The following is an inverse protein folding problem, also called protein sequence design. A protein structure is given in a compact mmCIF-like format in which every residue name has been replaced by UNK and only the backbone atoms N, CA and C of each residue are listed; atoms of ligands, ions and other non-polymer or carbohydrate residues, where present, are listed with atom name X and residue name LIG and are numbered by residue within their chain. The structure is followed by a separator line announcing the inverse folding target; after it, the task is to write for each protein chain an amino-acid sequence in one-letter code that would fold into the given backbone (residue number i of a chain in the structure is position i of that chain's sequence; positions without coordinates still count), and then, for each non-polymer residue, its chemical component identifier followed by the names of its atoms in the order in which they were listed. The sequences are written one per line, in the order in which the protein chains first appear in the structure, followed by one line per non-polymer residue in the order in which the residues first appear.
data_IF_735133801770
#
_entry.id   IF_735133801770
#
_cell.length_a   1.000
_cell.length_b   1.000
_cell.length_c   1.000
_cell.angle_alpha   90.00
_cell.angle_beta   90.00
_cell.angle_gamma   90.00
#
_symmetry.space_group_name_H-M   'P 1'
#
loop_
_entity.id
_entity.type
_entity.pdbx_description
1 polymer ?
#
# COMPACT_ATOMS: atom_id res chain seq x y z
N UNK A 1 27.34 37.11 -40.72
CA UNK A 1 27.86 36.29 -39.71
C UNK A 1 27.60 37.28 -38.44
N UNK A 2 26.47 36.52 -37.35
CA UNK A 2 26.30 35.23 -37.28
C UNK A 2 25.30 35.26 -36.77
N UNK A 3 24.05 34.39 -36.59
CA UNK A 3 22.38 33.72 -35.86
C UNK A 3 22.57 34.24 -34.38
N UNK A 4 22.06 34.14 -33.65
CA UNK A 4 21.07 33.57 -32.53
C UNK A 4 19.93 34.39 -32.20
N UNK A 5 18.63 33.37 -32.95
CA UNK A 5 17.58 33.65 -32.46
C UNK A 5 17.29 32.96 -30.72
N UNK A 6 16.72 33.76 -30.09
CA UNK A 6 16.23 33.61 -28.59
C UNK A 6 15.45 33.05 -28.83
N UNK A 7 15.17 31.60 -28.58
CA UNK A 7 13.32 30.56 -28.39
C UNK A 7 13.16 31.00 -27.21
N UNK A 8 12.19 32.46 -27.30
CA UNK A 8 11.42 32.41 -26.04
C UNK A 8 10.49 30.95 -25.71
N UNK A 9 11.37 30.49 -24.77
CA UNK A 9 10.47 29.06 -24.14
C UNK A 9 9.18 29.44 -23.51
N UNK A 10 8.26 29.53 -23.39
CA UNK A 10 7.04 29.15 -22.71
C UNK A 10 7.28 28.57 -21.43
N UNK A 11 7.23 28.91 -20.28
CA UNK A 11 6.93 27.61 -19.26
C UNK A 11 5.62 27.57 -19.24
N UNK A 12 5.14 26.64 -20.07
CA UNK A 12 3.82 25.80 -19.26
C UNK A 12 3.53 25.63 -17.83
N UNK A 13 3.33 26.39 -17.02
CA UNK A 13 3.36 25.70 -15.57
C UNK A 13 2.25 24.60 -15.17
N UNK A 14 2.37 23.59 -16.07
CA UNK A 14 1.64 22.72 -15.62
C UNK A 14 1.54 22.31 -14.07
N UNK A 15 0.71 22.81 -13.59
CA UNK A 15 0.42 22.23 -12.02
C UNK A 15 0.12 21.06 -12.00
N UNK A 16 1.20 20.17 -11.84
CA UNK A 16 1.02 18.74 -11.46
C UNK A 16 0.57 18.74 -9.91
N UNK A 17 -1.02 18.94 -10.34
CA UNK A 17 -1.72 18.50 -8.53
C UNK A 17 -1.62 17.13 -8.18
N UNK A 18 -0.47 17.04 -7.27
CA UNK A 18 0.05 16.00 -6.82
C UNK A 18 -1.08 15.53 -6.04
N UNK A 19 -2.05 14.63 -6.49
CA UNK A 19 -2.84 13.76 -5.68
C UNK A 19 -2.16 12.67 -5.35
N UNK A 20 -1.40 13.30 -3.85
CA UNK A 20 -1.17 12.67 -2.58
C UNK A 20 -2.39 11.69 -2.00
N UNK A 21 -2.37 10.60 -3.25
CA UNK A 21 -2.88 9.48 -2.39
C UNK A 21 -2.79 9.19 -1.39
N UNK A 22 -3.35 8.70 0.06
CA UNK A 22 -3.01 8.36 1.36
C UNK A 22 -2.75 6.33 1.05
N UNK A 23 -1.10 6.68 1.33
CA UNK A 23 -0.57 4.93 0.92
C UNK A 23 -1.06 4.33 2.29
N UNK A 24 -1.23 3.19 1.76
CA UNK A 24 -2.23 2.23 2.95
C UNK A 24 -1.60 1.95 3.76
N UNK A 25 -1.69 1.86 5.31
CA UNK A 25 -0.68 1.75 6.44
C UNK A 25 -1.47 0.62 7.05
N UNK A 26 -1.27 -0.40 7.70
CA UNK A 26 -1.40 -1.70 8.69
C UNK A 26 -0.50 -1.57 9.72
N UNK A 27 -0.75 -1.41 10.91
CA UNK A 27 -0.02 -1.34 11.58
C UNK A 27 -0.44 -2.65 13.00
N UNK A 28 0.75 -3.24 13.60
CA UNK A 28 0.14 -4.20 14.61
C UNK A 28 1.57 -3.80 15.47
N UNK A 29 0.57 -3.97 16.77
CA UNK A 29 1.33 -3.82 17.73
C UNK A 29 1.65 -5.00 19.05
N UNK A 30 2.03 -5.99 19.44
CA UNK A 30 1.94 -6.92 20.29
C UNK A 30 0.86 -5.95 21.52
N UNK A 31 0.83 -5.06 22.26
CA UNK A 31 0.69 -4.15 22.83
C UNK A 31 -1.29 -4.28 23.02
N UNK A 32 -1.15 -3.93 21.40
CA UNK A 32 -2.86 -4.02 21.19
C UNK A 32 -3.31 -5.47 20.73
N UNK A 33 -2.61 -6.06 19.93
CA UNK A 33 -3.02 -7.61 19.45
C UNK A 33 -2.20 -8.03 20.17
N UNK A 34 -2.74 -9.28 21.05
CA UNK A 34 -2.44 -10.48 21.17
C UNK A 34 -2.49 -11.57 20.74
N UNK A 35 -1.49 -12.74 20.48
CA UNK A 35 -2.17 -14.61 19.56
C UNK A 35 -1.66 -15.18 20.36
N UNK A 36 -1.45 -16.47 19.88
CA UNK A 36 -1.36 -17.54 20.64
C UNK A 36 -0.27 -17.46 21.03
N UNK A 37 -0.09 -18.30 22.50
CA UNK A 37 0.67 -18.68 23.27
C UNK A 37 2.14 -19.31 22.27
N UNK A 38 3.00 -19.66 23.48
CA UNK A 38 4.46 -20.39 22.72
C UNK A 38 3.95 -22.09 21.65
N UNK A 39 4.58 -21.81 20.33
CA UNK A 39 4.29 -22.64 19.83
C UNK A 39 4.81 -22.87 18.13
N UNK A 40 4.26 -23.71 17.47
CA UNK A 40 4.65 -23.67 16.33
C UNK A 40 3.34 -23.56 14.93
N UNK A 41 4.26 -22.60 14.12
CA UNK A 41 3.13 -22.36 13.12
C UNK A 41 1.82 -21.16 13.59
N UNK A 42 2.53 -20.92 14.50
CA UNK A 42 1.22 -19.78 15.17
C UNK A 42 1.15 -18.30 14.32
N UNK A 43 0.18 -17.60 14.37
CA UNK A 43 -0.33 -16.78 13.62
C UNK A 43 -1.26 -15.95 14.05
N UNK A 44 -1.45 -14.73 13.89
CA UNK A 44 -1.83 -13.01 13.67
C UNK A 44 -2.06 -12.76 12.81
N UNK A 45 -3.62 -11.95 12.39
CA UNK A 45 -4.33 -11.39 11.03
C UNK A 45 -4.99 -9.92 11.40
N UNK A 46 -4.60 -9.03 11.17
CA UNK A 46 -5.01 -7.45 11.43
C UNK A 46 -5.31 -7.07 10.15
N UNK A 47 -6.75 -6.22 9.12
CA UNK A 47 -6.67 -5.48 8.10
C UNK A 47 -6.15 -6.32 6.63
N UNK A 48 -6.20 -7.70 6.85
CA UNK A 48 -5.81 -8.54 5.31
C UNK A 48 -3.90 -8.78 5.58
N UNK A 49 -3.51 -8.74 6.82
CA UNK A 49 -2.24 -8.66 6.85
C UNK A 49 -1.91 -10.09 7.95
N UNK A 50 -1.48 -11.20 7.42
CA UNK A 50 -1.22 -12.47 8.32
C UNK A 50 0.22 -12.56 8.57
N UNK A 51 0.89 -12.37 9.87
CA UNK A 51 2.01 -12.42 10.30
C UNK A 51 1.76 -14.17 11.18
N UNK A 52 2.88 -15.03 10.73
CA UNK A 52 3.02 -16.62 10.73
C UNK A 52 4.81 -16.71 11.34
N UNK A 53 4.61 -17.24 12.75
CA UNK A 53 5.92 -17.60 12.98
C UNK A 53 6.03 -18.85 12.69
N UNK A 54 7.58 -19.80 12.10
CA UNK A 54 7.15 -21.25 12.72
C UNK A 54 7.79 -22.14 14.05
N UNK A 55 8.44 -20.99 15.03
CA UNK A 55 8.22 -21.25 16.11
C UNK A 55 8.53 -19.97 16.75
N UNK A 56 7.55 -19.56 17.82
CA UNK A 56 7.35 -18.45 18.92
C UNK A 56 6.51 -18.14 19.62
N UNK A 57 6.03 -17.29 20.22
CA UNK A 57 5.08 -16.83 21.09
C UNK A 57 4.63 -14.93 21.10
N UNK A 58 3.29 -15.50 20.55
CA UNK A 58 2.67 -13.97 20.70
C UNK A 58 1.61 -13.88 21.68
N UNK A 59 1.53 -14.24 22.62
CA UNK A 59 0.79 -13.80 23.87
C UNK A 59 1.22 -12.73 24.82
N UNK A 60 2.20 -11.74 24.41
CA UNK A 60 2.80 -11.08 25.42
C UNK A 60 2.93 -9.40 24.98
N UNK A 61 2.51 -8.50 25.56
CA UNK A 61 1.67 -7.13 25.19
C UNK A 61 3.08 -6.64 24.99
N UNK A 62 4.17 -6.66 25.42
CA UNK A 62 5.60 -5.81 25.57
C UNK A 62 6.23 -6.50 24.23
N UNK A 63 6.08 -7.87 23.88
CA UNK A 63 6.51 -8.23 22.30
C UNK A 63 5.99 -9.93 21.67
N UNK A 64 6.14 -9.75 20.75
CA UNK A 64 6.50 -10.93 20.16
C UNK A 64 7.79 -11.47 19.99
N UNK A 65 7.26 -12.81 20.46
CA UNK A 65 8.92 -13.61 20.52
C UNK A 65 8.92 -14.61 19.17
N UNK A 66 10.21 -14.07 18.43
CA UNK A 66 10.55 -15.22 16.89
C UNK A 66 11.71 -15.82 17.81
N UNK A 67 11.34 -17.24 18.02
CA UNK A 67 12.70 -17.95 18.40
C UNK A 67 13.74 -18.15 17.49
N UNK A 68 15.02 -18.07 17.90
CA UNK A 68 16.31 -18.18 17.60
C UNK A 68 16.05 -19.86 16.12
N UNK A 69 17.01 -19.64 14.82
CA UNK A 69 16.20 -20.52 13.88
C UNK A 69 14.96 -20.23 13.01
N UNK A 70 14.18 -20.12 13.79
CA UNK A 70 12.64 -19.68 13.21
C UNK A 70 12.63 -18.47 12.05
N UNK A 71 11.49 -18.72 11.20
CA UNK A 71 11.40 -17.58 10.24
C UNK A 71 9.89 -17.41 10.61
N UNK A 72 9.75 -15.89 10.29
CA UNK A 72 8.50 -15.06 10.37
C UNK A 72 8.20 -15.11 9.26
N UNK A 73 7.06 -15.00 8.60
CA UNK A 73 6.42 -14.72 6.85
C UNK A 73 5.28 -13.60 7.57
N UNK A 74 5.58 -12.89 6.44
CA UNK A 74 4.27 -11.51 6.46
C UNK A 74 3.76 -11.50 5.39
N UNK A 75 2.56 -11.95 5.13
CA UNK A 75 1.35 -12.05 3.62
C UNK A 75 0.28 -11.18 3.58
N UNK A 76 0.44 -10.53 2.80
CA UNK A 76 -0.72 -9.72 2.76
C UNK A 76 -1.55 -10.28 1.52
N UNK A 77 -3.48 -10.52 2.11
CA UNK A 77 -3.79 -10.71 1.34
C UNK A 77 -4.39 -10.21 -0.51
N UNK A 78 -4.12 -8.98 -0.25
CA UNK A 78 -4.89 -7.94 -1.33
C UNK A 78 -4.02 -7.62 -2.47
N UNK A 79 -2.93 -6.68 -1.56
CA UNK A 79 -1.85 -5.98 -2.42
C UNK A 79 -0.52 -6.28 -2.04
N UNK A 80 0.31 -5.74 -3.00
CA UNK A 80 1.76 -6.08 -2.61
C UNK A 80 2.39 -5.02 -1.22
N UNK A 81 3.93 -5.53 -0.47
CA UNK A 81 3.94 -4.49 0.37
C UNK A 81 5.21 -4.21 -0.68
N UNK A 82 4.95 -2.59 -0.10
CA UNK A 82 6.27 -1.92 -0.23
C UNK A 82 7.16 -1.50 0.54
N UNK A 83 6.75 -1.43 1.65
CA UNK A 83 7.73 -1.59 2.83
C UNK A 83 7.25 -1.95 4.35
N UNK A 84 7.88 -2.70 4.85
CA UNK A 84 7.69 -3.20 6.25
C UNK A 84 8.45 -2.85 7.20
N UNK A 85 8.48 -1.85 8.54
CA UNK A 85 9.34 -1.41 9.49
C UNK A 85 8.76 -2.50 10.83
N UNK A 86 10.03 -2.76 11.33
CA UNK A 86 9.89 -3.67 12.14
C UNK A 86 10.79 -3.24 13.20
N UNK A 87 9.97 -2.55 14.49
CA UNK A 87 10.41 -2.37 15.77
C UNK A 87 11.08 -3.19 16.87
N UNK A 88 11.86 -3.49 17.54
CA UNK A 88 12.30 -4.63 18.43
C UNK A 88 11.41 -3.66 19.58
N UNK A 89 11.77 -4.70 20.78
CA UNK A 89 11.93 -4.53 22.32
C UNK A 89 12.98 -4.08 22.58
N UNK A 90 13.66 -2.98 23.50
CA UNK A 90 14.44 -2.22 23.63
C UNK A 90 14.84 -3.12 24.95
N UNK A 91 13.77 -3.53 26.02
CA UNK A 91 13.70 -4.17 27.40
C UNK A 91 15.13 -4.86 27.38
N UNK A 92 16.18 -4.70 28.18
CA UNK A 92 17.54 -6.21 28.73
C UNK A 92 16.77 -6.66 29.59
N UNK A 93 16.74 -8.07 29.38
CA UNK A 93 16.78 -9.03 30.43
C UNK A 93 18.18 -9.19 30.69
N UNK A 94 18.85 -8.48 31.90
CA UNK A 94 19.87 -8.79 32.58
C UNK A 94 20.52 -8.25 31.42
N UNK A 95 21.95 -8.97 30.61
CA UNK A 95 22.64 -8.19 29.96
C UNK A 95 22.25 -8.87 28.46
N UNK A 96 21.30 -9.58 28.29
CA UNK A 96 20.51 -10.23 27.11
C UNK A 96 19.42 -8.99 26.24
N UNK A 97 19.63 -8.90 24.97
CA UNK A 97 18.90 -7.63 24.10
C UNK A 97 18.76 -9.04 23.03
N UNK A 98 17.30 -9.32 23.04
CA UNK A 98 16.75 -9.44 21.52
C UNK A 98 16.30 -8.42 20.19
N UNK A 99 17.46 -8.43 20.12
CA UNK A 99 17.18 -7.14 18.69
C UNK A 99 17.25 -7.32 17.75
N UNK A 100 17.62 -6.41 16.34
CA UNK A 100 17.26 -6.79 14.96
C UNK A 100 18.52 -7.50 14.61
N UNK A 101 19.81 -7.70 15.00
CA UNK A 101 20.79 -8.25 14.91
C UNK A 101 20.73 -10.18 15.47
N UNK A 102 19.35 -10.37 15.48
CA UNK A 102 19.00 -11.73 15.24
C UNK A 102 18.74 -12.51 14.30
N UNK A 103 18.70 -11.55 13.46
CA UNK A 103 18.10 -12.01 11.89
C UNK A 103 19.12 -12.68 11.05
N UNK A 104 18.90 -13.04 10.44
CA UNK A 104 19.86 -13.74 8.75
C UNK A 104 20.63 -12.62 8.67
N UNK A 105 21.96 -12.58 8.15
CA UNK A 105 22.73 -11.48 7.27
C UNK A 105 22.04 -11.62 5.82
N UNK A 106 22.10 -10.87 5.15
CA UNK A 106 22.13 -10.14 3.62
C UNK A 106 20.66 -10.71 3.33
N UNK A 107 19.85 -10.41 4.07
CA UNK A 107 18.14 -10.64 3.33
C UNK A 107 18.09 -9.73 2.16
N UNK A 108 17.40 -10.08 1.35
CA UNK A 108 17.44 -9.28 -0.14
C UNK A 108 16.04 -8.14 0.21
N UNK A 109 16.13 -6.47 0.07
CA UNK A 109 16.10 -5.65 0.34
C UNK A 109 15.43 -5.32 1.92
N UNK A 110 16.42 -5.82 2.58
CA UNK A 110 16.46 -5.80 4.19
C UNK A 110 17.77 -4.95 4.56
N UNK A 111 17.31 -4.02 5.27
CA UNK A 111 18.42 -3.09 6.18
C UNK A 111 17.64 -3.46 7.78
N UNK A 112 18.93 -3.34 8.51
CA UNK A 112 19.07 -3.30 9.90
C UNK A 112 19.76 -1.96 10.18
N UNK A 113 18.96 -1.36 11.45
CA UNK A 113 19.39 0.43 11.71
C UNK A 113 20.62 -0.06 12.69
N UNK A 114 21.58 0.81 13.31
CA UNK A 114 22.61 0.91 13.93
C UNK A 114 22.90 0.25 14.91
N UNK A 115 21.49 0.99 15.88
CA UNK A 115 21.47 0.75 17.13
C UNK A 115 20.63 -0.50 17.30
N UNK A 116 20.67 -1.42 16.28
CA UNK A 116 19.81 -2.50 15.72
C UNK A 116 18.63 -2.78 16.30
N UNK A 117 17.50 -1.36 16.42
CA UNK A 117 16.20 -1.56 16.68
C UNK A 117 15.37 -2.01 16.19
N UNK A 118 16.12 -1.57 14.92
CA UNK A 118 14.64 -1.08 14.18
C UNK A 118 14.93 -1.99 12.26
N UNK A 119 14.47 -2.92 11.52
CA UNK A 119 14.43 -3.60 10.97
C UNK A 119 13.67 -2.79 9.65
N UNK A 120 14.26 -2.26 8.52
CA UNK A 120 13.57 -1.92 7.22
C UNK A 120 13.90 -3.08 6.19
N UNK A 121 12.62 -3.63 6.01
CA UNK A 121 12.03 -4.20 4.30
C UNK A 121 11.63 -3.22 3.28
N UNK A 122 11.91 -3.28 1.66
CA UNK A 122 11.84 -2.42 1.01
C UNK A 122 11.56 -3.78 -0.13
N UNK A 123 10.52 -3.86 -0.79
CA UNK A 123 10.16 -4.44 -2.11
C UNK A 123 9.14 -4.26 -3.12
N UNK A 124 8.60 -5.49 -3.73
CA UNK A 124 7.06 -5.55 -4.31
C UNK A 124 6.47 -6.75 -4.24
N UNK A 125 6.16 -7.42 -2.94
CA UNK A 125 5.98 -8.92 -2.91
C UNK A 125 4.92 -8.71 -1.78
N UNK A 126 3.30 -9.70 -1.97
CA UNK A 126 2.46 -10.09 -1.68
C UNK A 126 3.04 -10.36 -0.16
N UNK A 127 4.27 -11.80 -0.24
CA UNK A 127 5.05 -12.44 0.91
C UNK A 127 6.19 -11.63 1.27
N UNK A 128 6.83 -11.89 2.45
CA UNK A 128 8.12 -11.60 2.59
C UNK A 128 8.40 -12.42 4.08
N UNK A 129 9.83 -13.03 4.32
CA UNK A 129 10.49 -13.40 5.05
C UNK A 129 11.39 -13.13 5.75
N UNK A 130 11.23 -13.39 7.53
CA UNK A 130 12.41 -13.08 8.17
C UNK A 130 13.02 -13.80 9.34
N UNK A 131 14.47 -14.26 9.21
CA UNK A 131 14.51 -15.63 10.01
C UNK A 131 15.75 -14.91 11.21
N UNK A 132 15.14 -15.95 12.41
CA UNK A 132 16.03 -15.12 13.57
C UNK A 132 17.38 -16.25 13.62
N UNK A 133 18.31 -15.77 12.74
CA UNK A 133 19.25 -17.10 12.43
C UNK A 133 20.35 -16.72 13.63
N UNK A 134 20.49 -15.82 13.94
CA UNK A 134 21.75 -15.66 14.96
C UNK A 134 20.99 -15.75 16.40
N UNK A 135 20.02 -15.18 17.05
CA UNK A 135 19.65 -15.55 18.17
C UNK A 135 18.11 -14.92 18.25
N UNK A 136 16.92 -15.02 19.06
CA UNK A 136 16.18 -14.67 19.07
C UNK A 136 15.56 -13.58 18.90
N UNK A 137 14.85 -12.88 18.48
CA UNK A 137 14.28 -11.23 18.42
C UNK A 137 12.93 -11.24 19.17
N UNK A 138 12.69 -10.53 19.46
CA UNK A 138 11.75 -9.44 20.39
C UNK A 138 10.86 -8.03 19.45
N UNK A 139 9.64 -8.61 18.77
CA UNK A 139 9.25 -7.63 17.97
C UNK A 139 8.21 -6.70 18.91
N UNK A 140 8.06 -5.55 18.76
CA UNK A 140 6.99 -4.76 19.55
C UNK A 140 5.87 -4.65 18.55
N UNK A 141 6.31 -4.16 17.52
CA UNK A 141 5.34 -3.58 15.90
C UNK A 141 5.94 -3.43 14.64
N UNK A 142 5.02 -3.80 14.24
CA UNK A 142 4.95 -3.83 12.19
C UNK A 142 4.16 -2.77 11.98
N UNK A 143 4.82 -1.56 10.94
CA UNK A 143 4.24 -0.70 10.23
C UNK A 143 4.71 -1.58 8.78
N UNK A 144 3.27 -1.69 8.02
CA UNK A 144 3.34 -2.10 6.75
C UNK A 144 2.81 -1.30 6.15
N UNK A 145 3.46 -1.06 4.91
CA UNK A 145 2.81 -0.14 4.20
C UNK A 145 2.53 -0.95 2.77
N UNK A 146 1.53 -0.79 1.84
CA UNK A 146 0.84 -1.53 0.87
C UNK A 146 0.89 -0.15 -0.30
N UNK A 147 1.30 -1.29 -1.52
CA UNK A 147 1.33 -0.80 -2.72
C UNK A 147 0.06 -0.40 -3.22
N UNK A 148 -0.42 1.09 -3.44
CA UNK A 148 -1.37 1.99 -3.72
C UNK A 148 -2.10 1.17 -4.92
N UNK A 149 -2.73 0.97 -5.01
CA UNK A 149 -3.88 0.63 -6.51
C UNK A 149 -4.72 2.08 -6.65
N UNK A 150 -4.35 2.35 -7.63
CA UNK A 150 -5.54 3.53 -8.01
C UNK A 150 -7.21 3.01 -7.79
N UNK A 151 -7.45 3.46 -7.23
CA UNK A 151 -9.28 3.14 -7.63
C UNK A 151 -9.67 3.89 -8.98
N UNK A 152 -9.68 2.34 -9.64
CA UNK A 152 -10.06 3.44 -11.22
C UNK A 152 -11.29 3.54 -11.31
N UNK A 153 -12.11 4.60 -12.15
CA UNK A 153 -13.26 4.66 -12.74
C UNK A 153 -13.91 3.60 -13.33
N UNK A 154 -13.85 2.84 -12.90
CA UNK A 154 -14.68 1.50 -13.80
C UNK A 154 -16.36 1.28 -14.39
N UNK A 155 -16.47 2.66 -14.24
CA UNK A 155 -17.27 2.98 -15.53
C UNK A 155 -18.56 4.23 -15.43
N UNK A 156 -18.85 5.16 -17.18
CA UNK A 156 -19.39 6.19 -16.85
C UNK A 156 -21.09 5.07 -16.55
N UNK A 157 -22.06 5.66 -15.87
CA UNK A 157 -23.47 5.27 -16.09
C UNK A 157 -24.04 6.64 -17.13
N UNK A 158 -24.84 5.58 -18.10
CA UNK A 158 -25.13 6.51 -19.10
C UNK A 158 -26.73 6.08 -19.36
N UNK A 159 -27.28 6.64 -18.10
CA UNK A 159 -28.85 6.58 -18.46
C UNK A 159 -29.51 6.47 -19.84
N UNK A 160 -30.43 5.44 -20.30
CA UNK A 160 -30.81 5.26 -21.60
C UNK A 160 -31.64 6.23 -22.26
N UNK A 161 -31.59 6.67 -23.62
CA UNK A 161 -32.17 8.01 -24.03
C UNK A 161 -33.80 7.77 -23.39
N UNK A 162 -33.90 8.63 -22.41
CA UNK A 162 -35.37 8.96 -22.52
C UNK A 162 -35.66 9.81 -23.58
N UNK A 163 -36.54 9.09 -24.62
CA UNK A 163 -37.24 10.00 -25.71
C UNK A 163 -38.26 10.79 -25.36
N UNK A 164 -38.55 11.06 -23.94
CA UNK A 164 -39.34 12.21 -23.91
C UNK A 164 -38.62 13.67 -23.41
N UNK A 165 -36.96 13.77 -23.26
CA UNK A 165 -36.44 14.51 -23.28
C UNK A 165 -36.36 15.13 -24.50
N UNK A 166 -36.58 16.85 -24.18
CA UNK A 166 -36.26 17.60 -25.22
C UNK A 166 -34.35 17.15 -26.38
N UNK A 167 -34.49 17.67 -27.57
CA UNK A 167 -33.10 17.83 -28.01
C UNK A 167 -33.07 18.94 -28.39
N UNK A 168 -31.45 19.05 -27.96
CA UNK A 168 -30.56 20.96 -28.13
C UNK A 168 -29.85 20.43 -29.64
N UNK A 169 -29.17 21.49 -30.53
CA UNK A 169 -28.53 21.36 -31.20
C UNK A 169 -27.17 21.61 -30.66
N UNK A 170 -26.07 21.87 -31.66
CA UNK A 170 -24.48 22.27 -30.64
C UNK A 170 -24.94 23.96 -30.41
N UNK A 171 -25.36 24.65 -30.75
CA UNK A 171 -25.75 25.64 -30.33
C UNK A 171 -26.63 26.40 -29.39
N UNK A 172 -27.42 25.29 -28.48
CA UNK A 172 -28.02 25.22 -27.51
C UNK A 172 -29.71 25.61 -28.06
N UNK A 173 -29.75 25.67 -28.82
CA UNK A 173 -31.60 25.50 -29.30
C UNK A 173 -31.99 24.21 -29.27
N UNK A 174 -33.29 24.42 -28.23
CA UNK A 174 -34.09 23.05 -28.64
C UNK A 174 -34.69 23.06 -29.96
N UNK A 175 -34.49 21.66 -30.46
CA UNK A 175 -35.16 21.44 -31.54
C UNK A 175 -35.99 20.11 -31.80
N UNK A 176 -36.42 20.27 -32.66
CA UNK A 176 -37.94 18.94 -32.91
C UNK A 176 -37.27 17.42 -33.09
N UNK A 177 -37.57 16.39 -33.53
CA UNK A 177 -37.70 15.12 -33.65
C UNK A 177 -37.20 15.09 -35.28
N UNK A 178 -36.89 15.81 -36.27
CA UNK A 178 -36.84 15.80 -37.67
C UNK A 178 -35.73 16.57 -37.92
N UNK A 179 -35.12 17.46 -37.32
CA UNK A 179 -33.97 18.08 -37.18
C UNK A 179 -32.46 16.82 -37.36
N UNK A 180 -31.64 17.35 -38.55
CA UNK A 180 -30.95 16.55 -39.25
C UNK A 180 -30.05 17.18 -38.71
N UNK A 181 -28.91 16.32 -38.24
CA UNK A 181 -27.14 16.62 -37.41
C UNK A 181 -26.94 16.54 -36.10
N UNK A 182 -25.96 16.83 -35.71
CA UNK A 182 -25.55 16.25 -34.49
C UNK A 182 -26.28 17.06 -33.13
N UNK A 183 -26.67 16.27 -32.23
CA UNK A 183 -27.88 16.65 -31.24
C UNK A 183 -27.45 16.33 -29.95
N UNK A 184 -27.81 16.99 -28.77
CA UNK A 184 -27.71 16.34 -27.29
C UNK A 184 -29.31 16.37 -26.79
N UNK A 185 -29.26 14.52 -26.17
CA UNK A 185 -30.45 14.39 -25.35
C UNK A 185 -29.87 13.73 -24.40
N UNK A 186 -30.80 14.22 -23.12
CA UNK A 186 -30.28 13.61 -21.83
C UNK A 186 -28.72 13.36 -21.13
N UNK A 187 -28.10 14.51 -21.74
CA UNK A 187 -26.42 15.05 -21.61
C UNK A 187 -25.81 14.14 -22.71
N UNK A 188 -26.00 13.39 -24.08
CA UNK A 188 -25.44 12.15 -25.03
C UNK A 188 -25.59 12.90 -26.10
N UNK A 189 -24.55 13.19 -27.20
CA UNK A 189 -24.49 13.33 -28.14
C UNK A 189 -24.32 12.34 -28.93
N UNK A 190 -25.41 12.63 -30.17
CA UNK A 190 -25.65 11.64 -31.24
C UNK A 190 -25.68 12.19 -32.53
N UNK A 191 -25.83 11.76 -33.53
CA UNK A 191 -26.00 12.12 -34.81
C UNK A 191 -27.99 11.75 -35.26
N UNK A 192 -28.85 12.46 -35.29
CA UNK A 192 -29.91 12.02 -35.74
C UNK A 192 -29.94 12.27 -37.48
N UNK A 193 -29.96 10.90 -37.81
CA UNK A 193 -30.37 10.69 -39.23
C UNK A 193 -31.47 10.98 -40.21
#
# INVERSE_FOLDING_TARGET
MNKTLRLILTIAFTAISSFSFAQKKVVISSEELQGPKAGKDISINKDGITITMSNGAMNNKFSYRLYQKATMTITSANYNMTNIIIECDTHKNEEKRYLADGFADNMEGVTVSSDKVTVTWTGDAKTTSFTAAKKQVRIKKFTITLKDTPNDITGINVESNNNAQPMYNLSGQRVDKNYKGVVIQNGKKFINK
#
